data_IF_098493819246
#
_entry.id   IF_098493819246
#
_cell.length_a   1.000
_cell.length_b   1.000
_cell.length_c   1.000
_cell.angle_alpha   90.00
_cell.angle_beta   90.00
_cell.angle_gamma   90.00
#
_symmetry.space_group_name_H-M   'P 1'
#
loop_
_entity.id
_entity.type
_entity.pdbx_description
1 polymer ?
#
# COMPACT_ATOMS: atom_id res chain seq x y z
N UNK A 1 -2.19 0.27 -3.77
CA UNK A 1 -2.44 -1.21 -4.80
C UNK A 1 -1.47 -2.46 -4.64
N UNK A 2 -0.15 -1.81 -4.62
CA UNK A 2 1.29 -2.51 -4.76
C UNK A 2 1.48 -3.29 -3.08
N UNK A 3 0.71 -2.54 -2.02
CA UNK A 3 0.95 -2.56 -0.60
C UNK A 3 0.17 -3.91 -0.35
N UNK A 4 -1.26 -3.94 -0.73
CA UNK A 4 -2.34 -4.63 -0.98
C UNK A 4 -1.88 -5.66 -1.16
N UNK A 5 -1.53 -5.58 -2.64
CA UNK A 5 -0.84 -7.24 -3.64
C UNK A 5 0.26 -8.08 -2.58
N UNK A 6 1.42 -7.20 -2.40
CA UNK A 6 2.13 -7.66 -1.13
C UNK A 6 2.02 -8.41 -0.27
N UNK A 7 1.21 -7.82 0.51
CA UNK A 7 0.28 -8.13 1.90
C UNK A 7 -0.47 -9.04 1.08
N UNK A 8 -1.60 -9.38 0.50
CA UNK A 8 -1.94 -10.88 0.47
C UNK A 8 -1.19 -11.83 -0.48
N UNK A 9 -0.27 -11.24 -1.08
CA UNK A 9 0.27 -12.54 -2.12
C UNK A 9 1.82 -12.52 -1.26
N UNK A 10 1.70 -12.20 0.26
CA UNK A 10 3.13 -12.14 0.57
C UNK A 10 3.82 -13.53 0.66
N UNK A 11 3.14 -14.59 0.89
CA UNK A 11 3.93 -15.96 0.99
C UNK A 11 3.98 -16.78 -0.45
N UNK A 12 3.41 -16.85 -1.35
CA UNK A 12 3.50 -16.81 -2.53
C UNK A 12 4.91 -16.42 -3.35
N UNK A 13 5.01 -15.02 -3.11
CA UNK A 13 6.16 -13.99 -3.42
C UNK A 13 7.12 -14.60 -2.40
N UNK A 14 7.09 -14.49 -1.28
CA UNK A 14 8.63 -15.43 -0.68
C UNK A 14 9.10 -16.70 -1.03
N UNK A 15 8.31 -17.63 -0.99
CA UNK A 15 8.34 -18.99 -1.57
C UNK A 15 8.80 -18.58 -3.27
N UNK A 16 8.44 -17.91 -3.81
CA UNK A 16 9.00 -17.91 -5.15
C UNK A 16 11.06 -16.68 -5.36
N UNK A 17 10.65 -16.12 -4.00
CA UNK A 17 11.47 -15.41 -3.86
C UNK A 17 13.10 -16.22 -3.34
N UNK A 18 12.81 -17.70 -2.75
CA UNK A 18 13.67 -17.97 -1.41
C UNK A 18 13.21 -19.50 -1.91
N UNK A 19 13.26 -20.18 -2.91
CA UNK A 19 12.91 -21.80 -2.95
C UNK A 19 13.87 -22.90 -2.31
N UNK A 20 14.58 -22.39 -1.91
CA UNK A 20 15.67 -23.18 -1.30
C UNK A 20 15.56 -23.02 0.50
N UNK A 21 14.63 -22.62 0.41
CA UNK A 21 14.35 -22.50 2.74
C UNK A 21 12.74 -21.97 2.53
N UNK A 22 12.08 -22.98 1.93
CA UNK A 22 10.51 -22.86 2.35
C UNK A 22 9.94 -22.68 3.47
N UNK A 23 10.75 -22.99 4.38
CA UNK A 23 9.86 -22.93 6.23
C UNK A 23 10.49 -21.44 6.48
N UNK A 24 11.36 -20.99 6.44
CA UNK A 24 11.82 -19.16 6.54
C UNK A 24 11.25 -18.72 5.62
N UNK A 25 11.17 -18.86 4.59
CA UNK A 25 10.28 -17.71 3.46
C UNK A 25 8.55 -18.34 3.91
N UNK A 26 7.85 -19.29 4.76
CA UNK A 26 6.47 -18.70 5.13
C UNK A 26 6.65 -18.01 6.80
N UNK A 27 7.35 -18.31 7.15
CA UNK A 27 7.88 -17.56 8.55
C UNK A 27 7.79 -15.70 8.13
N UNK A 28 8.46 -15.77 7.27
CA UNK A 28 9.02 -14.67 7.10
C UNK A 28 7.70 -13.94 6.18
N UNK A 29 6.70 -14.30 5.97
CA UNK A 29 5.55 -13.97 5.05
C UNK A 29 4.15 -12.78 5.99
N UNK A 30 4.59 -13.63 7.16
CA UNK A 30 3.89 -12.40 8.69
C UNK A 30 4.51 -11.03 7.72
N UNK A 31 5.54 -11.35 8.02
CA UNK A 31 6.37 -10.23 7.99
C UNK A 31 6.17 -8.90 7.08
N UNK A 32 6.44 -9.65 5.71
CA UNK A 32 5.80 -9.04 4.60
C UNK A 32 4.81 -8.36 4.35
N UNK A 33 2.82 -9.36 4.70
CA UNK A 33 2.16 -9.12 4.96
C UNK A 33 2.08 -7.95 5.47
N UNK A 34 2.36 -7.58 7.04
CA UNK A 34 1.89 -6.29 7.91
C UNK A 34 2.53 -5.34 7.31
N UNK A 35 4.17 -5.42 6.55
CA UNK A 35 4.36 -4.77 6.27
C UNK A 35 4.16 -3.83 4.42
N UNK A 36 3.60 -5.09 3.84
CA UNK A 36 3.01 -4.37 2.53
C UNK A 36 1.49 -3.74 3.34
N UNK A 37 0.94 -3.98 4.43
CA UNK A 37 -0.11 -2.70 4.83
C UNK A 37 0.55 -1.06 5.23
N UNK A 38 1.55 -1.66 6.04
CA UNK A 38 2.10 -0.24 6.42
C UNK A 38 2.57 0.63 5.24
N UNK A 39 2.77 0.12 4.45
CA UNK A 39 3.69 0.71 3.11
C UNK A 39 2.29 1.52 2.31
N UNK A 40 1.39 1.54 2.55
CA UNK A 40 -0.06 2.39 2.29
C UNK A 40 -0.22 3.30 3.16
N UNK A 41 0.34 3.33 4.49
CA UNK A 41 0.52 4.44 5.23
C UNK A 41 2.13 5.48 5.01
N UNK A 42 2.60 4.53 4.29
CA UNK A 42 3.95 4.84 3.95
C UNK A 42 3.56 6.02 2.83
N UNK A 43 3.18 5.34 1.64
CA UNK A 43 2.28 6.54 0.27
C UNK A 43 1.69 7.54 0.86
N UNK A 44 1.11 7.24 1.46
CA UNK A 44 -0.21 8.32 2.23
C UNK A 44 0.57 9.97 3.09
N UNK A 45 1.73 9.09 4.06
CA UNK A 45 2.81 9.99 4.55
C UNK A 45 3.53 11.24 3.26
N UNK A 46 4.02 10.33 2.23
CA UNK A 46 4.67 10.93 1.81
C UNK A 46 3.72 11.86 0.81
N UNK A 47 2.29 11.56 0.79
CA UNK A 47 1.59 12.69 -0.30
C UNK A 47 1.18 14.08 0.64
N UNK A 48 0.72 13.39 2.00
CA UNK A 48 0.67 14.79 2.94
C UNK A 48 1.64 15.72 3.48
N UNK A 49 2.60 15.12 3.81
CA UNK A 49 4.03 15.59 3.71
C UNK A 49 4.07 16.65 2.34
N UNK A 50 4.27 16.05 1.36
CA UNK A 50 4.62 16.97 0.01
C UNK A 50 3.16 18.42 0.09
N UNK A 51 1.66 18.24 0.42
CA UNK A 51 1.07 19.15 0.68
C UNK A 51 1.22 19.89 1.60
N UNK A 52 1.58 19.64 3.16
CA UNK A 52 2.55 20.59 4.27
C UNK A 52 3.11 21.46 3.88
N UNK A 53 4.49 20.93 2.79
CA UNK A 53 5.62 21.42 2.77
C UNK A 53 5.09 22.65 1.52
N UNK A 54 4.50 22.34 0.70
CA UNK A 54 4.05 23.11 -0.53
C UNK A 54 2.97 24.31 -0.05
N UNK A 55 2.70 23.93 1.38
CA UNK A 55 2.12 25.27 1.88
C UNK A 55 2.61 25.64 2.97
N UNK A 56 3.86 25.65 2.68
CA UNK A 56 5.04 26.51 3.68
C UNK A 56 5.00 25.96 5.28
N UNK A 57 4.10 24.38 5.52
CA UNK A 57 4.22 24.07 6.55
C UNK A 57 5.19 22.99 6.79
N UNK A 58 6.22 23.31 6.92
CA UNK A 58 7.53 22.47 6.52
C UNK A 58 7.87 21.60 7.93
N UNK A 59 7.68 22.50 9.02
CA UNK A 59 8.11 22.10 10.81
C UNK A 59 7.04 21.02 10.84
N UNK A 60 5.90 20.62 10.35
CA UNK A 60 4.82 19.98 10.46
C UNK A 60 5.26 18.51 9.98
N UNK A 61 5.54 18.11 9.05
CA UNK A 61 6.02 16.84 9.30
C UNK A 61 7.22 16.46 9.88
N UNK A 62 8.31 17.76 10.47
CA UNK A 62 9.10 16.85 11.47
C UNK A 62 8.55 16.39 12.27
N UNK A 63 7.81 17.03 13.27
CA UNK A 63 7.25 16.78 14.12
C UNK A 63 6.63 15.61 14.40
N UNK A 64 5.62 15.47 13.11
CA UNK A 64 4.83 14.04 13.28
C UNK A 64 5.37 12.64 12.79
N UNK A 65 7.04 13.54 12.27
CA UNK A 65 7.71 12.08 11.90
C UNK A 65 8.60 11.87 13.36
N UNK A 66 8.97 12.64 14.39
CA UNK A 66 9.22 12.83 15.35
C UNK A 66 8.13 11.44 16.38
N UNK A 67 7.37 12.10 16.78
CA UNK A 67 6.42 11.47 17.26
C UNK A 67 5.69 9.96 16.55
N UNK A 68 5.72 9.64 15.40
CA UNK A 68 5.73 8.46 14.76
C UNK A 68 7.05 7.58 14.75
N UNK A 69 8.58 8.17 15.05
CA UNK A 69 9.89 7.61 15.10
C UNK A 69 9.60 7.07 16.79
N UNK A 70 8.95 8.29 18.11
CA UNK A 70 9.10 7.72 19.74
C UNK A 70 8.01 6.58 19.68
N UNK A 71 6.54 6.74 19.14
CA UNK A 71 5.90 5.49 19.11
C UNK A 71 6.53 4.40 18.84
N UNK A 72 6.94 4.20 17.50
CA UNK A 72 7.89 3.10 16.73
C UNK A 72 8.89 2.69 18.03
N UNK A 73 9.78 2.98 18.65
CA UNK A 73 10.76 3.02 19.72
C UNK A 73 9.85 1.75 20.77
N UNK A 74 9.19 3.10 21.35
CA UNK A 74 8.27 2.56 22.80
C UNK A 74 7.17 0.77 21.76
N UNK A 75 6.60 1.38 20.65
CA UNK A 75 6.41 -0.15 20.54
C UNK A 75 6.93 -1.48 20.46
N UNK A 76 8.23 -1.13 19.60
CA UNK A 76 9.36 -1.93 19.62
C UNK A 76 9.61 -2.87 20.60
N UNK A 77 9.69 -1.64 21.87
CA UNK A 77 10.42 -2.36 23.16
C UNK A 77 9.32 -3.25 23.60
N UNK A 78 7.93 -3.03 23.85
CA UNK A 78 6.98 -3.31 24.43
C UNK A 78 7.01 -4.61 23.47
N UNK A 79 6.81 -4.65 21.95
CA UNK A 79 6.49 -6.05 21.37
C UNK A 79 7.53 -6.97 21.22
N UNK A 80 8.58 -6.44 20.39
CA UNK A 80 9.34 -7.16 20.81
C UNK A 80 10.28 -7.82 22.07
N UNK A 81 10.49 -7.11 22.43
CA UNK A 81 10.78 -7.53 24.19
C UNK A 81 9.68 -8.50 24.77
N UNK A 82 8.58 -9.04 24.34
CA UNK A 82 7.69 -9.81 24.90
C UNK A 82 8.06 -11.18 24.00
N UNK A 83 8.54 -12.07 24.76
CA UNK A 83 8.64 -13.67 24.72
C UNK A 83 7.57 -14.27 23.60
N UNK A 84 6.30 -13.84 23.30
CA UNK A 84 5.21 -14.81 22.76
C UNK A 84 5.22 -13.85 21.50
N UNK A 85 5.43 -12.51 21.21
CA UNK A 85 5.78 -11.97 20.07
C UNK A 85 6.98 -12.01 18.90
N UNK A 86 7.98 -11.74 20.06
CA UNK A 86 9.67 -11.61 19.82
C UNK A 86 9.64 -10.54 18.32
N UNK A 87 9.83 -11.14 17.04
CA UNK A 87 10.57 -10.71 16.14
C UNK A 87 9.52 -9.86 15.54
N UNK A 88 7.91 -10.83 15.34
CA UNK A 88 7.12 -10.42 14.83
C UNK A 88 6.12 -9.24 15.40
N UNK A 89 7.11 -8.86 16.25
CA UNK A 89 6.66 -7.54 17.09
C UNK A 89 6.90 -5.63 15.92
N UNK A 90 8.11 -6.25 15.45
CA UNK A 90 9.01 -5.21 14.97
C UNK A 90 8.09 -4.90 13.53
N UNK A 91 7.51 -5.44 12.33
CA UNK A 91 6.66 -4.93 11.31
C UNK A 91 5.31 -4.17 12.01
N UNK A 92 4.66 -5.25 13.38
CA UNK A 92 3.33 -3.88 14.10
C UNK A 92 3.46 -2.81 14.33
N UNK A 93 4.96 -2.60 14.96
CA UNK A 93 5.38 -1.45 15.60
C UNK A 93 5.69 -0.68 14.43
N UNK A 94 5.74 -0.56 13.39
CA UNK A 94 6.35 0.09 12.10
C UNK A 94 4.67 0.83 11.73
N UNK A 95 3.33 -0.44 11.32
CA UNK A 95 2.52 0.02 10.65
C UNK A 95 1.84 1.29 11.97
N UNK A 96 1.83 0.83 13.30
CA UNK A 96 1.47 1.99 13.99
C UNK A 96 2.26 3.01 13.69
N UNK A 97 3.29 3.32 14.12
CA UNK A 97 4.40 4.37 13.58
C UNK A 97 3.84 5.57 12.84
N UNK A 98 3.56 4.55 11.32
CA UNK A 98 2.92 5.35 10.29
C UNK A 98 1.40 5.62 9.97
N UNK A 99 0.75 4.66 10.29
CA UNK A 99 -0.54 5.35 10.59
C UNK A 99 -0.70 6.68 11.94
N UNK A 100 -0.27 6.65 12.81
CA UNK A 100 -0.07 7.88 13.80
C UNK A 100 0.53 8.92 12.81
N UNK A 101 1.65 9.19 12.38
CA UNK A 101 1.94 10.04 11.60
C UNK A 101 1.17 10.13 10.49
N UNK A 102 0.23 9.09 9.81
CA UNK A 102 -0.45 9.83 8.58
C UNK A 102 -2.11 10.49 9.13
N UNK A 103 -2.58 9.95 10.39
CA UNK A 103 -3.66 10.60 11.30
C UNK A 103 -3.02 12.12 11.48
N UNK A 104 -1.88 12.45 11.94
CA UNK A 104 -1.65 13.70 12.29
C UNK A 104 -1.50 14.45 11.23
N UNK A 105 -0.78 14.05 10.26
CA UNK A 105 -1.12 14.97 9.01
C UNK A 105 -1.97 15.01 8.28
N UNK A 106 -3.13 14.78 7.99
CA UNK A 106 -4.16 14.45 7.54
C UNK A 106 -5.05 15.61 8.51
N UNK A 107 -4.98 15.59 9.70
CA UNK A 107 -5.29 16.63 10.75
C UNK A 107 -4.43 17.63 10.39
N UNK A 108 -3.64 18.02 9.97
CA UNK A 108 -2.38 19.50 9.98
C UNK A 108 -3.11 19.60 8.26
N UNK A 109 -3.20 18.88 7.68
CA UNK A 109 -3.54 19.17 6.49
C UNK A 109 -4.94 19.65 6.18
N UNK A 110 -6.24 18.97 6.96
CA UNK A 110 -7.24 19.47 6.95
C UNK A 110 -7.68 20.75 7.68
N UNK A 111 -6.72 21.17 8.53
CA UNK A 111 -6.90 22.67 9.86
C UNK A 111 -6.05 23.38 8.43
N UNK A 112 -4.82 23.32 7.90
CA UNK A 112 -4.09 23.89 6.51
C UNK A 112 -5.12 24.64 5.73
N UNK A 113 -5.46 24.09 4.90
CA UNK A 113 -6.37 23.78 3.68
C UNK A 113 -8.10 24.00 4.01
N UNK A 114 -8.24 24.67 5.54
CA UNK A 114 -9.98 24.98 6.20
C UNK A 114 -10.63 23.75 5.17
N UNK A 115 -10.75 22.68 5.52
CA UNK A 115 -11.60 21.76 5.43
C UNK A 115 -11.77 21.79 3.64
N UNK A 116 -11.04 22.13 3.18
CA UNK A 116 -11.48 22.24 1.42
C UNK A 116 -10.91 20.51 0.79
N UNK A 117 -10.39 19.47 1.54
CA UNK A 117 -10.12 18.32 1.21
C UNK A 117 -10.68 17.34 2.00
N UNK A 118 -11.09 17.07 1.37
CA UNK A 118 -12.01 15.30 1.26
C UNK A 118 -11.25 14.48 1.64
N UNK A 119 -10.64 14.24 2.12
CA UNK A 119 -9.57 12.33 2.12
C UNK A 119 -10.73 11.31 1.53
N UNK A 120 -11.41 11.28 2.10
CA UNK A 120 -12.57 10.39 2.04
C UNK A 120 -13.11 10.24 0.23
N UNK A 121 -13.43 11.03 -0.06
CA UNK A 121 -13.76 11.22 -1.62
C UNK A 121 -12.91 10.79 -2.58
N UNK A 122 -11.63 11.51 -2.03
CA UNK A 122 -10.43 11.01 -2.93
C UNK A 122 -10.31 9.72 -3.05
N UNK A 123 -9.90 9.05 -1.94
CA UNK A 123 -9.16 7.63 -1.60
C UNK A 123 -10.80 6.97 -1.55
N UNK A 124 -11.76 6.55 -1.63
CA UNK A 124 -12.77 5.64 -1.94
C UNK A 124 -12.49 5.34 -2.97
N UNK A 125 -12.62 5.39 -4.06
CA UNK A 125 -12.47 4.90 -5.10
C UNK A 125 -11.16 3.68 -5.60
N UNK A 126 -10.12 4.37 -5.64
CA UNK A 126 -8.92 4.03 -5.58
C UNK A 126 -8.85 2.64 -4.59
N UNK A 127 -9.35 3.14 -3.02
CA UNK A 127 -9.54 2.02 -2.10
C UNK A 127 -10.35 0.86 -2.35
N UNK A 128 -11.69 0.66 -3.06
CA UNK A 128 -12.65 -0.07 -3.63
C UNK A 128 -11.74 -0.55 -4.75
N UNK A 129 -10.74 -0.32 -5.74
CA UNK A 129 -10.25 -0.73 -6.82
C UNK A 129 -9.45 -1.88 -6.19
N UNK A 130 -8.44 -1.39 -5.19
CA UNK A 130 -7.54 -1.95 -4.40
C UNK A 130 -7.76 -3.11 -3.89
N UNK A 131 -9.33 -3.31 -3.11
CA UNK A 131 -9.80 -4.16 -2.39
C UNK A 131 -10.26 -5.52 -3.20
N UNK A 132 -11.28 -4.64 -4.42
CA UNK A 132 -10.92 -5.43 -5.18
C UNK A 132 -9.75 -6.61 -6.11
N UNK A 133 -9.41 -5.96 -6.72
CA UNK A 133 -8.13 -6.16 -6.92
C UNK A 133 -7.38 -7.39 -6.13
N UNK A 134 -7.16 -6.93 -4.54
CA UNK A 134 -6.82 -8.09 -3.36
C UNK A 134 -7.13 -9.26 -3.56
N UNK A 135 -9.03 -9.24 -3.46
CA UNK A 135 -9.55 -10.05 -3.16
C UNK A 135 -9.08 -10.98 -5.31
N UNK A 136 -9.31 -10.44 -6.17
CA UNK A 136 -9.18 -11.45 -7.42
C UNK A 136 -7.41 -11.80 -7.08
N UNK A 137 -6.67 -11.60 -6.79
CA UNK A 137 -5.29 -11.27 -6.50
C UNK A 137 -4.95 -12.51 -5.78
N UNK A 138 -6.11 -13.45 -4.43
CA UNK A 138 -5.76 -14.41 -3.43
C UNK A 138 -7.00 -15.62 -4.58
N UNK A 139 -7.88 -15.15 -4.91
CA UNK A 139 -8.79 -16.36 -5.72
C UNK A 139 -7.61 -16.38 -7.34
N UNK A 140 -7.38 -15.73 -8.20
CA UNK A 140 -6.22 -16.38 -8.88
C UNK A 140 -5.42 -17.22 -7.89
N UNK A 141 -4.38 -16.61 -7.31
CA UNK A 141 -3.24 -17.43 -6.98
C UNK A 141 -4.26 -18.74 -6.37
N UNK A 142 -4.95 -18.80 -5.39
CA UNK A 142 -5.69 -20.46 -5.24
C UNK A 142 -6.35 -21.39 -6.20
N UNK A 143 -6.86 -19.85 -7.25
CA UNK A 143 -7.40 -21.57 -8.52
C UNK A 143 -5.88 -22.37 -9.49
N UNK A 144 -4.91 -20.74 -9.75
CA UNK A 144 -4.01 -21.54 -10.55
C UNK A 144 -3.16 -22.49 -9.94
N UNK A 145 -2.60 -22.33 -8.39
CA UNK A 145 -2.03 -23.03 -7.70
C UNK A 145 -2.31 -24.72 -7.86
N UNK A 146 -3.38 -24.87 -7.56
CA UNK A 146 -3.84 -25.95 -8.01
C UNK A 146 -3.78 -26.81 -9.74
N UNK A 147 -3.70 -26.04 -10.16
CA UNK A 147 -3.44 -26.67 -11.77
C UNK A 147 -2.05 -26.44 -12.50
N UNK A 148 -0.85 -25.69 -11.58
CA UNK A 148 0.21 -25.18 -12.56
C UNK A 148 1.26 -25.33 -11.27
N UNK A 149 2.57 -25.21 -11.36
CA UNK A 149 3.50 -25.24 -10.23
C UNK A 149 3.31 -23.74 -9.65
N UNK A 150 3.66 -23.67 -8.47
CA UNK A 150 3.19 -22.58 -7.37
C UNK A 150 4.05 -21.19 -7.69
N UNK A 151 5.37 -21.43 -8.76
CA UNK A 151 6.03 -20.30 -8.59
C UNK A 151 5.43 -19.40 -10.00
N UNK A 152 5.28 -20.18 -10.61
CA UNK A 152 4.27 -19.72 -12.33
C UNK A 152 2.77 -19.71 -11.75
N UNK A 153 1.77 -20.56 -10.48
CA UNK A 153 0.70 -19.39 -10.37
C UNK A 153 1.23 -18.16 -9.54
N UNK A 154 1.94 -17.91 -8.88
CA UNK A 154 2.70 -16.96 -8.03
C UNK A 154 2.52 -15.40 -9.09
N UNK A 155 3.42 -15.58 -10.44
CA UNK A 155 3.59 -14.41 -11.03
C UNK A 155 2.49 -14.37 -11.96
N UNK A 156 1.55 -15.45 -12.33
CA UNK A 156 0.26 -15.30 -12.90
C UNK A 156 -0.79 -14.36 -12.24
N UNK A 157 -0.83 -14.65 -10.68
CA UNK A 157 -1.71 -13.99 -9.94
C UNK A 157 -1.15 -12.68 -9.29
N UNK A 158 -0.09 -12.10 -9.70
CA UNK A 158 0.38 -10.79 -9.87
C UNK A 158 -0.03 -10.20 -11.06
N UNK A 159 0.48 -11.27 -12.29
CA UNK A 159 -0.33 -10.00 -13.66
C UNK A 159 -1.66 -10.19 -13.73
N UNK A 160 -2.30 -11.07 -13.29
CA UNK A 160 -3.96 -10.58 -13.20
C UNK A 160 -4.53 -9.69 -12.23
N UNK A 161 -3.32 -9.47 -11.21
CA UNK A 161 -4.11 -8.64 -10.20
C UNK A 161 -3.36 -7.09 -11.43
N UNK A 162 -2.42 -6.71 -11.09
CA UNK A 162 -2.23 -5.65 -12.04
C UNK A 162 -3.21 -4.99 -13.10
N UNK A 163 -3.36 -6.43 -14.05
CA UNK A 163 -4.41 -6.18 -14.80
C UNK A 163 -5.94 -5.95 -14.30
N UNK A 164 -6.48 -6.44 -13.66
CA UNK A 164 -7.67 -6.23 -12.86
C UNK A 164 -7.58 -4.68 -12.11
N UNK A 165 -6.76 -4.46 -11.46
CA UNK A 165 -6.44 -2.97 -11.06
C UNK A 165 -6.43 -2.16 -12.01
N UNK A 166 -5.89 -2.19 -13.50
CA UNK A 166 -6.02 -1.12 -14.03
C UNK A 166 -7.07 -0.95 -15.02
N UNK A 167 -7.58 -2.32 -14.80
CA UNK A 167 -9.24 -2.16 -16.03
C UNK A 167 -10.15 -1.26 -15.12
N UNK A 168 -9.88 -1.79 -13.48
CA UNK A 168 -11.13 -1.09 -12.10
C UNK A 168 -10.99 0.23 -12.37
N UNK A 169 -9.54 0.91 -12.27
CA UNK A 169 -8.76 2.02 -11.97
C UNK A 169 -9.37 3.07 -13.23
N UNK A 170 -9.80 2.51 -14.23
CA UNK A 170 -9.97 3.31 -15.91
C UNK A 170 -11.47 3.33 -15.42
N UNK A 171 -12.33 2.27 -15.26
CA UNK A 171 -13.16 2.21 -15.18
C UNK A 171 -14.15 2.72 -14.07
N UNK A 172 -14.07 2.42 -13.11
CA UNK A 172 -14.48 4.09 -11.79
C UNK A 172 -14.05 5.04 -11.95
N UNK A 173 -12.87 5.50 -12.98
CA UNK A 173 -12.93 6.68 -13.23
C UNK A 173 -11.72 7.56 -12.25
N UNK A 174 -10.94 6.52 -11.73
CA UNK A 174 -9.99 6.57 -10.43
C UNK A 174 -8.71 7.57 -11.37
N UNK A 175 -8.36 7.22 -12.65
CA UNK A 175 -7.48 7.83 -13.45
C UNK A 175 -8.08 8.33 -14.51
N UNK A 176 -8.14 9.97 -14.58
CA UNK A 176 -8.82 10.80 -15.41
C UNK A 176 -7.94 10.69 -16.48
N UNK A 177 -8.52 11.62 -18.09
CA UNK A 177 -8.00 11.86 -18.91
C UNK A 177 -6.55 12.97 -18.60
N UNK A 178 -7.49 13.86 -17.85
CA UNK A 178 -6.00 14.77 -17.55
C UNK A 178 -4.66 14.18 -16.83
N UNK A 179 -4.62 13.08 -16.41
CA UNK A 179 -3.80 12.63 -15.61
C UNK A 179 -2.94 12.01 -16.78
N UNK A 180 -3.04 11.20 -17.65
CA UNK A 180 -2.74 10.81 -18.59
C UNK A 180 -2.20 12.02 -19.48
N UNK A 181 -2.24 12.92 -19.95
CA UNK A 181 -2.26 13.93 -20.73
C UNK A 181 -0.73 14.37 -20.44
N UNK A 182 -0.27 14.44 -18.72
CA UNK A 182 0.98 14.47 -18.12
C UNK A 182 2.14 13.33 -18.71
N UNK A 183 2.02 12.14 -19.57
CA UNK A 183 2.89 11.35 -19.69
C UNK A 183 2.96 11.93 -20.96
N UNK A 184 4.01 11.31 -21.59
CA UNK A 184 4.83 12.27 -23.74
C UNK A 184 3.93 11.44 -23.77
N UNK A 185 3.43 10.06 -23.94
CA UNK A 185 2.57 9.54 -24.96
C UNK A 185 0.96 9.46 -24.34
N UNK A 186 0.72 9.79 -23.04
CA UNK A 186 -1.03 10.33 -22.87
C UNK A 186 -1.67 10.59 -23.40
N UNK A 187 -1.83 11.31 -24.63
CA UNK A 187 -2.84 11.65 -25.18
C UNK A 187 -3.36 10.28 -26.78
N UNK A 188 -2.47 9.88 -27.23
CA UNK A 188 -2.91 9.15 -27.60
C UNK A 188 -3.15 7.27 -26.96
N UNK A 189 -3.11 7.23 -25.54
CA UNK A 189 -3.87 6.17 -24.55
C UNK A 189 -5.21 7.10 -24.17
N UNK A 190 -5.23 8.22 -23.74
CA UNK A 190 -6.73 8.68 -23.33
C UNK A 190 -7.67 9.10 -24.70
N UNK A 191 -7.30 8.96 -26.38
CA UNK A 191 -8.18 8.43 -27.30
C UNK A 191 -8.67 7.21 -27.48
N UNK A 192 -7.83 6.66 -27.18
CA UNK A 192 -7.89 4.96 -27.49
C UNK A 192 -9.03 4.74 -26.69
N UNK A 193 -9.15 4.99 -25.32
CA UNK A 193 -9.68 4.62 -23.89
C UNK A 193 -10.86 5.34 -24.14
N UNK A 194 -11.09 6.00 -25.16
CA UNK A 194 -12.40 6.95 -24.87
C UNK A 194 -12.59 7.39 -23.28
N UNK A 195 -11.89 7.95 -22.49
CA UNK A 195 -12.12 8.24 -21.40
C UNK A 195 -12.03 9.50 -21.53
N UNK A 196 -13.65 9.82 -20.58
CA UNK A 196 -14.11 11.57 -20.88
C UNK A 196 -13.09 12.10 -19.41
#
# INVERSE_FOLDING_TARGET
>A
PMGAGLSVLAGPILQLLYPAVPETAQAAAYHLTVLGIASIFVCLMVVTNGILQANGRESVPIWTLLAGGVLKIVTNYLMVGNPDMGIRGAPVGTLYSYALIVVLNMIAVHRCMKGQVDFFRYLWRPGLCTAVMALAARSAYGVLAAHVSQNLAAVAAIAAAAAVYVILALALGAVTADDLRHFKKGEKWAQRLHLR
#
